data_IF_626903747115
#
_entry.id   IF_626903747115
#
_cell.length_a   1.000
_cell.length_b   1.000
_cell.length_c   1.000
_cell.angle_alpha   90.00
_cell.angle_beta   90.00
_cell.angle_gamma   90.00
#
_symmetry.space_group_name_H-M   'P 1'
#
loop_
_entity.id
_entity.type
_entity.pdbx_description
1 polymer ?
#
# COMPACT_ATOMS: atom_id res chain seq x y z
N UNK A 1 36.49 -39.54 -4.89
CA UNK A 1 36.14 -40.09 -6.21
C UNK A 1 34.99 -39.71 -6.80
N UNK A 2 34.36 -38.34 -7.42
CA UNK A 2 35.11 -37.50 -7.46
C UNK A 2 33.61 -35.98 -7.50
N UNK A 3 33.92 -34.75 -6.58
CA UNK A 3 32.56 -33.37 -6.46
C UNK A 3 32.18 -33.03 -7.87
N UNK A 4 30.78 -33.59 -7.85
CA UNK A 4 29.67 -32.81 -8.66
C UNK A 4 29.95 -31.22 -8.75
N UNK A 5 30.42 -30.98 -9.53
CA UNK A 5 30.78 -28.97 -9.68
C UNK A 5 29.29 -28.79 -10.11
N UNK A 6 28.65 -27.83 -9.00
CA UNK A 6 27.22 -26.90 -9.79
C UNK A 6 28.26 -26.13 -10.76
N UNK A 7 27.73 -26.54 -12.10
CA UNK A 7 28.11 -25.65 -13.41
C UNK A 7 27.45 -24.32 -12.88
N UNK A 8 28.16 -23.32 -13.38
CA UNK A 8 27.73 -21.90 -13.36
C UNK A 8 27.58 -21.33 -14.38
N UNK A 9 26.35 -20.93 -14.84
CA UNK A 9 25.73 -20.60 -16.05
C UNK A 9 26.72 -19.68 -17.09
N UNK A 10 26.87 -20.08 -18.42
CA UNK A 10 28.16 -19.11 -18.91
C UNK A 10 27.44 -17.14 -19.32
N UNK A 11 28.66 -16.69 -18.68
CA UNK A 11 27.90 -14.88 -18.81
C UNK A 11 27.23 -14.95 -20.38
N UNK A 12 25.98 -14.36 -19.99
CA UNK A 12 26.03 -13.94 -21.46
C UNK A 12 26.81 -12.62 -22.65
N UNK A 13 27.02 -13.44 -23.60
CA UNK A 13 27.66 -12.29 -24.40
C UNK A 13 27.69 -10.82 -24.60
N UNK A 14 27.88 -10.00 -24.10
CA UNK A 14 27.71 -8.52 -24.12
C UNK A 14 28.15 -8.09 -25.59
N UNK A 15 27.44 -8.12 -26.49
CA UNK A 15 26.79 -7.27 -28.00
C UNK A 15 26.92 -5.92 -27.30
N UNK A 16 28.29 -5.12 -27.61
CA UNK A 16 27.87 -3.54 -26.96
C UNK A 16 27.04 -2.09 -27.40
N UNK A 17 27.41 -1.97 -26.42
CA UNK A 17 26.79 -0.23 -26.85
C UNK A 17 25.19 -0.16 -26.98
N UNK A 18 24.41 -0.63 -25.90
CA UNK A 18 23.07 -0.15 -25.91
C UNK A 18 22.17 -0.29 -24.82
N UNK A 19 21.22 -0.05 -24.52
CA UNK A 19 20.18 0.53 -23.04
C UNK A 19 19.21 -0.39 -23.39
N UNK A 20 19.92 -1.72 -24.23
CA UNK A 20 18.57 -2.58 -23.79
C UNK A 20 19.12 -3.88 -24.09
N UNK A 21 18.40 -4.45 -23.03
CA UNK A 21 18.93 -5.90 -22.95
C UNK A 21 18.08 -6.36 -22.42
N UNK A 22 18.11 -8.41 -22.57
CA UNK A 22 16.91 -9.05 -22.49
C UNK A 22 16.76 -8.83 -20.99
N UNK A 23 15.26 -9.13 -21.03
CA UNK A 23 14.96 -9.52 -19.09
C UNK A 23 15.54 -10.80 -19.25
N UNK A 24 15.95 -10.36 -17.52
CA UNK A 24 16.51 -11.65 -16.04
C UNK A 24 15.42 -12.28 -16.34
N UNK A 25 16.06 -13.54 -15.93
CA UNK A 25 14.80 -14.33 -15.28
C UNK A 25 14.16 -14.10 -14.13
N UNK A 26 12.34 -14.80 -14.36
CA UNK A 26 11.89 -13.96 -13.39
C UNK A 26 11.97 -15.13 -12.04
N UNK A 27 12.41 -13.98 -10.85
CA UNK A 27 12.39 -14.75 -9.93
C UNK A 27 10.93 -14.88 -8.95
N UNK A 28 9.42 -14.30 -9.85
CA UNK A 28 8.69 -14.72 -9.21
C UNK A 28 7.69 -15.47 -9.38
N UNK A 29 8.31 -16.24 -10.60
CA UNK A 29 7.29 -17.92 -10.87
C UNK A 29 7.42 -18.66 -9.74
N UNK A 30 6.04 -19.19 -9.12
CA UNK A 30 5.99 -19.68 -8.11
C UNK A 30 7.06 -21.27 -8.60
N UNK A 31 7.51 -21.74 -7.26
CA UNK A 31 8.11 -23.14 -7.31
C UNK A 31 7.27 -23.72 -7.01
N UNK A 32 6.37 -24.03 -5.68
CA UNK A 32 5.48 -25.03 -5.87
C UNK A 32 4.06 -24.62 -6.07
N UNK A 33 3.11 -25.29 -5.77
CA UNK A 33 1.41 -25.02 -6.28
C UNK A 33 1.07 -25.91 -5.05
N UNK A 34 1.42 -26.52 -4.18
CA UNK A 34 0.66 -27.06 -3.40
C UNK A 34 0.34 -26.76 -2.71
N UNK A 35 -0.42 -27.38 -1.74
CA UNK A 35 -1.38 -26.88 -1.03
C UNK A 35 -0.97 -27.07 0.28
N UNK A 36 -1.35 -26.22 1.48
CA UNK A 36 -1.12 -25.99 2.60
C UNK A 36 -1.82 -27.83 3.32
N UNK A 37 -0.29 -28.27 4.47
CA UNK A 37 -0.77 -29.57 4.35
C UNK A 37 -1.84 -29.30 5.42
N UNK A 38 -2.53 -28.43 6.52
CA UNK A 38 -3.51 -28.66 7.24
C UNK A 38 -4.76 -28.33 6.96
N UNK A 39 -4.79 -28.62 5.48
CA UNK A 39 -5.92 -28.37 4.59
C UNK A 39 -6.76 -29.53 4.74
N UNK A 40 -8.06 -29.49 5.99
CA UNK A 40 -8.77 -30.91 5.82
C UNK A 40 -8.55 -31.72 4.85
N UNK A 41 -8.65 -32.94 5.02
CA UNK A 41 -8.58 -34.40 4.05
C UNK A 41 -9.91 -34.09 3.26
N UNK A 42 -11.14 -34.07 3.56
CA UNK A 42 -12.12 -33.34 3.10
C UNK A 42 -12.63 -32.40 2.37
N UNK A 43 -11.31 -31.40 2.41
CA UNK A 43 -10.48 -30.45 1.86
C UNK A 43 -10.42 -30.48 0.67
N UNK A 44 -9.67 -31.70 0.24
CA UNK A 44 -8.87 -32.16 -1.22
C UNK A 44 -10.11 -32.73 -1.51
N UNK A 45 -11.38 -33.05 -1.69
CA UNK A 45 -12.29 -34.48 -2.22
C UNK A 45 -12.98 -33.45 -3.00
N UNK A 46 -13.21 -32.09 -3.44
CA UNK A 46 -14.54 -32.04 -4.43
C UNK A 46 -14.25 -30.19 -3.97
N UNK A 47 -15.05 -30.33 -5.01
CA UNK A 47 -15.26 -28.15 -5.91
C UNK A 47 -16.55 -27.93 -4.59
N UNK A 48 -15.87 -26.86 -3.90
CA UNK A 48 -17.08 -26.55 -2.31
C UNK A 48 -17.50 -24.89 -2.86
N UNK A 49 -18.08 -24.95 -3.90
CA UNK A 49 -18.79 -23.40 -3.78
C UNK A 49 -19.83 -23.57 -2.83
N UNK A 50 -20.49 -24.14 -2.26
CA UNK A 50 -21.89 -24.54 -1.49
C UNK A 50 -21.15 -24.18 0.05
N UNK A 51 -20.19 -24.62 0.59
CA UNK A 51 -19.44 -24.12 1.89
C UNK A 51 -19.69 -22.69 2.34
N UNK A 52 -19.99 -23.00 3.39
CA UNK A 52 -20.55 -21.53 4.29
C UNK A 52 -19.08 -20.85 4.33
N UNK A 53 -18.47 -19.67 4.63
CA UNK A 53 -17.15 -18.93 5.00
C UNK A 53 -17.75 -19.09 6.13
N UNK A 54 -16.26 -19.52 7.18
CA UNK A 54 -15.78 -19.54 8.20
C UNK A 54 -15.18 -18.03 8.40
N UNK A 55 -15.53 -17.29 9.54
CA UNK A 55 -14.89 -15.88 10.19
C UNK A 55 -13.04 -16.44 10.14
N UNK A 56 -12.39 -15.32 10.19
CA UNK A 56 -11.00 -15.10 10.26
C UNK A 56 -11.21 -15.01 11.82
N UNK A 57 -9.64 -15.86 11.81
CA UNK A 57 -9.13 -16.03 13.32
C UNK A 57 -8.10 -15.00 13.72
N UNK A 58 -8.13 -14.24 14.81
CA UNK A 58 -7.37 -13.38 15.50
C UNK A 58 -6.40 -14.11 16.02
N UNK A 59 -5.15 -14.55 15.93
CA UNK A 59 -3.90 -15.48 15.88
C UNK A 59 -2.68 -14.82 16.47
N UNK A 60 -2.50 -13.37 16.36
CA UNK A 60 -1.96 -12.62 16.91
C UNK A 60 -2.59 -11.20 17.63
N UNK A 61 -2.42 -10.76 18.79
CA UNK A 61 -2.83 -9.49 19.16
C UNK A 61 -1.72 -8.87 20.20
N UNK A 62 -0.60 -8.72 19.80
CA UNK A 62 0.60 -7.67 20.06
C UNK A 62 -0.21 -5.95 20.36
N UNK A 63 -0.14 -5.61 21.49
CA UNK A 63 -0.66 -3.93 21.66
C UNK A 63 0.37 -3.02 20.89
N UNK A 64 1.56 -3.67 20.70
CA UNK A 64 3.02 -2.78 20.45
C UNK A 64 3.14 -2.79 18.47
N UNK A 65 3.10 -4.17 18.18
CA UNK A 65 3.34 -4.48 16.94
C UNK A 65 2.15 -4.57 15.78
N UNK A 66 1.06 -4.68 16.55
CA UNK A 66 -0.52 -4.96 15.97
C UNK A 66 -1.02 -6.47 16.16
N UNK A 67 -2.35 -6.11 15.02
CA UNK A 67 -2.63 -7.73 14.82
C UNK A 67 -2.78 -8.33 13.95
N UNK A 68 -2.86 -9.58 13.92
CA UNK A 68 -3.04 -10.56 12.68
C UNK A 68 -3.90 -11.61 12.70
N UNK A 69 -4.89 -11.39 12.07
CA UNK A 69 -6.23 -12.26 11.55
C UNK A 69 -6.01 -13.19 10.28
N UNK A 70 -6.27 -14.54 10.28
CA UNK A 70 -6.08 -15.38 9.72
C UNK A 70 -6.81 -16.06 9.24
N UNK A 71 -7.24 -16.87 8.10
CA UNK A 71 -7.92 -17.80 7.59
C UNK A 71 -7.59 -18.73 6.27
N UNK A 72 -7.42 -20.10 6.45
CA UNK A 72 -7.44 -20.82 5.56
C UNK A 72 -8.21 -21.62 4.78
N UNK A 73 -8.01 -20.72 3.40
CA UNK A 73 -8.94 -21.25 2.50
C UNK A 73 -9.65 -22.55 2.15
N UNK A 74 -10.65 -23.35 2.56
CA UNK A 74 -11.11 -24.58 2.57
C UNK A 74 -12.50 -24.71 1.42
N UNK A 75 -12.70 -23.71 1.04
CA UNK A 75 -13.73 -23.26 -0.04
C UNK A 75 -13.37 -23.63 -1.55
N UNK A 76 -12.32 -22.53 -1.89
CA UNK A 76 -12.06 -22.65 -2.97
C UNK A 76 -10.36 -23.82 -3.42
N UNK A 77 -9.90 -23.70 -2.26
CA UNK A 77 -8.47 -25.26 -2.62
C UNK A 77 -7.43 -24.90 -3.37
N UNK A 78 -7.04 -23.28 -3.79
CA UNK A 78 -6.41 -23.38 -5.08
C UNK A 78 -5.10 -22.81 -4.00
N UNK A 79 -3.95 -22.94 -5.13
CA UNK A 79 -2.57 -22.28 -4.89
C UNK A 79 -2.18 -20.59 -4.34
N UNK A 80 -3.51 -20.02 -4.15
CA UNK A 80 -3.53 -18.62 -4.24
C UNK A 80 -3.75 -18.01 -2.95
N UNK A 81 -3.34 -16.93 -2.50
CA UNK A 81 -3.49 -15.96 -1.05
C UNK A 81 -3.53 -14.38 -1.25
N UNK A 82 -4.82 -14.17 -0.31
CA UNK A 82 -4.79 -12.53 -0.43
C UNK A 82 -4.35 -12.21 1.49
N UNK A 83 -3.19 -11.21 1.07
CA UNK A 83 -3.12 -10.31 2.30
C UNK A 83 -3.01 -9.02 2.12
N UNK A 84 -3.93 -8.63 3.23
CA UNK A 84 -4.22 -7.10 3.19
C UNK A 84 -3.76 -6.78 4.56
N UNK A 85 -2.56 -5.66 4.44
CA UNK A 85 -1.82 -5.38 5.83
C UNK A 85 -2.14 -3.60 5.97
N UNK A 86 -2.80 -3.01 6.97
CA UNK A 86 -3.47 -2.25 7.63
C UNK A 86 -2.05 -1.39 7.97
N UNK A 87 -1.47 -0.79 7.40
CA UNK A 87 -0.43 0.65 8.30
C UNK A 87 -1.83 1.33 9.25
N UNK A 88 -1.48 1.41 10.55
CA UNK A 88 -2.60 2.22 11.22
C UNK A 88 -1.33 3.23 11.32
N UNK A 89 -2.22 4.52 10.69
CA UNK A 89 -1.52 5.67 11.10
C UNK A 89 -2.48 6.84 10.97
N UNK A 90 -2.94 7.95 12.22
CA UNK A 90 -3.31 8.82 11.83
C UNK A 90 -2.97 10.22 10.76
N UNK A 91 -1.67 9.90 10.94
CA UNK A 91 -1.28 10.92 10.13
C UNK A 91 -1.14 11.20 8.54
N UNK A 92 -1.90 10.20 8.56
CA UNK A 92 -2.40 10.03 6.81
C UNK A 92 -3.69 11.08 6.44
N UNK A 93 -4.53 11.35 7.02
CA UNK A 93 -4.89 12.43 6.43
C UNK A 93 -5.39 13.64 7.73
N UNK A 94 -4.34 13.58 8.58
CA UNK A 94 -4.01 14.61 9.64
C UNK A 94 -2.89 14.87 10.20
N UNK A 95 -3.27 16.25 10.95
CA UNK A 95 -1.98 16.99 11.23
C UNK A 95 -2.19 17.01 12.92
N UNK A 96 -0.93 16.51 13.61
CA UNK A 96 -0.99 17.49 14.91
C UNK A 96 -0.49 18.69 14.94
N UNK A 97 -1.63 19.71 15.84
CA UNK A 97 -1.46 21.07 16.29
C UNK A 97 0.23 21.05 16.88
N UNK A 98 0.76 21.59 16.82
CA UNK A 98 2.03 21.53 17.99
C UNK A 98 1.17 23.03 19.28
N UNK A 99 1.49 22.20 19.96
CA UNK A 99 0.75 23.35 21.63
C UNK A 99 1.60 24.14 21.88
N UNK A 100 1.46 25.24 22.13
CA UNK A 100 2.07 26.18 22.67
C UNK A 100 2.99 26.37 23.77
N UNK A 101 3.34 24.71 24.11
CA UNK A 101 4.13 24.24 24.94
C UNK A 101 5.43 23.63 23.93
N UNK A 102 5.27 23.54 22.93
CA UNK A 102 6.44 22.94 22.55
C UNK A 102 6.07 21.17 22.08
N UNK A 103 5.27 20.85 22.84
CA UNK A 103 4.78 19.79 23.06
C UNK A 103 4.05 18.49 22.03
N UNK A 104 4.28 17.48 21.61
CA UNK A 104 3.74 16.73 20.30
C UNK A 104 2.25 15.79 21.01
N UNK A 105 1.54 16.79 21.85
CA UNK A 105 -0.17 16.01 22.52
C UNK A 105 -1.21 17.05 22.39
N UNK A 106 -0.91 17.94 20.89
CA UNK A 106 -2.18 18.15 20.37
C UNK A 106 -2.92 17.41 19.72
N UNK A 107 -4.67 17.34 19.70
CA UNK A 107 -5.33 16.61 18.99
C UNK A 107 -5.42 16.44 17.94
N UNK A 108 -5.59 15.15 17.05
CA UNK A 108 -5.47 15.23 15.65
C UNK A 108 -6.72 15.89 14.70
N UNK A 109 -6.28 16.39 14.08
CA UNK A 109 -7.12 17.60 13.25
C UNK A 109 -7.18 16.78 11.72
N UNK A 110 -8.16 17.36 11.61
CA UNK A 110 -8.16 16.40 9.81
C UNK A 110 -7.53 18.03 8.74
N UNK A 111 -6.61 17.34 8.05
CA UNK A 111 -5.80 18.13 7.18
C UNK A 111 -6.37 18.22 5.62
N UNK A 112 -6.55 18.58 4.61
CA UNK A 112 -6.70 18.34 2.71
C UNK A 112 -5.27 18.01 2.51
N UNK A 113 -4.26 19.04 3.25
CA UNK A 113 -3.16 18.81 2.90
C UNK A 113 -2.41 17.90 3.08
N UNK A 114 -2.13 17.41 4.28
CA UNK A 114 -1.90 15.75 4.64
C UNK A 114 -2.45 14.22 4.10
N UNK A 115 -3.75 14.62 3.72
CA UNK A 115 -4.42 13.27 2.84
C UNK A 115 -3.94 13.63 1.77
N UNK A 116 -4.27 14.46 1.16
CA UNK A 116 -3.87 14.77 -0.51
C UNK A 116 -2.08 14.43 -0.66
N UNK A 117 -0.84 14.71 0.26
CA UNK A 117 -0.14 14.29 0.09
C UNK A 117 0.47 13.08 0.59
N UNK A 118 -0.39 12.10 1.00
CA UNK A 118 -0.32 11.03 1.46
C UNK A 118 -1.54 10.15 0.12
N UNK A 119 -2.29 10.76 -0.66
CA UNK A 119 -2.41 9.89 -1.71
C UNK A 119 -1.61 10.11 -2.77
N UNK A 120 -0.56 11.66 -2.92
CA UNK A 120 0.34 10.92 -3.80
C UNK A 120 1.44 10.35 -3.38
N UNK A 121 1.64 10.43 -2.70
CA UNK A 121 3.07 9.43 -2.33
C UNK A 121 2.82 7.84 -2.31
N UNK A 122 1.24 7.26 -2.39
CA UNK A 122 0.76 5.51 -2.82
C UNK A 122 1.10 6.22 -3.77
N UNK A 123 0.65 6.73 -4.91
CA UNK A 123 0.86 7.15 -6.11
C UNK A 123 2.17 6.89 -6.82
N UNK A 124 3.25 7.91 -6.03
CA UNK A 124 4.76 7.73 -6.71
C UNK A 124 5.09 6.62 -6.09
N UNK A 125 4.90 5.53 -5.03
CA UNK A 125 5.66 4.47 -4.93
C UNK A 125 4.70 3.25 -5.70
N UNK A 126 3.60 3.43 -6.28
CA UNK A 126 3.33 2.86 -7.45
C UNK A 126 3.59 2.86 -8.77
N UNK A 127 3.89 4.03 -8.93
CA UNK A 127 4.49 4.57 -10.14
C UNK A 127 6.36 3.83 -9.85
N UNK A 128 6.87 4.25 -9.34
CA UNK A 128 8.62 3.61 -8.95
C UNK A 128 8.22 2.50 -8.85
N UNK A 129 7.81 1.87 -8.08
CA UNK A 129 7.46 0.03 -7.93
C UNK A 129 7.15 -0.44 -9.16
N UNK A 130 6.37 0.10 -10.40
CA UNK A 130 6.14 -0.65 -11.35
C UNK A 130 7.26 -1.19 -12.46
N UNK A 131 8.04 -1.05 -12.71
CA UNK A 131 8.87 -1.67 -12.90
C UNK A 131 9.85 -3.01 -12.57
N UNK A 132 9.98 -2.52 -10.71
CA UNK A 132 10.47 -3.95 -10.32
C UNK A 132 9.55 -4.64 -9.79
N UNK A 133 8.06 -4.47 -9.92
CA UNK A 133 7.31 -6.02 -9.77
C UNK A 133 6.24 -6.12 -10.79
N UNK A 134 6.80 -5.60 -12.36
CA UNK A 134 6.51 -6.29 -13.36
C UNK A 134 6.79 -7.82 -13.66
N UNK A 135 7.53 -8.33 -13.35
CA UNK A 135 8.03 -9.64 -13.34
C UNK A 135 6.83 -10.50 -11.96
N UNK A 136 6.59 -9.95 -10.67
CA UNK A 136 5.39 -10.15 -10.16
C UNK A 136 4.24 -10.27 -10.71
N UNK A 137 3.58 -9.35 -11.82
CA UNK A 137 2.50 -9.07 -11.86
C UNK A 137 2.38 -10.57 -13.17
N UNK A 138 3.56 -10.50 -14.03
CA UNK A 138 3.48 -11.52 -15.20
C UNK A 138 3.72 -12.85 -14.57
N UNK A 139 4.35 -13.25 -13.36
CA UNK A 139 4.08 -14.39 -12.34
C UNK A 139 2.55 -14.32 -11.65
N UNK A 140 1.64 -13.58 -11.79
CA UNK A 140 0.22 -13.85 -11.11
C UNK A 140 0.75 -13.57 -10.07
N UNK A 141 0.97 -12.66 -9.33
CA UNK A 141 1.40 -11.85 -8.62
C UNK A 141 0.53 -10.83 -8.85
N UNK A 142 -0.48 -10.01 -8.08
CA UNK A 142 -0.52 -8.48 -7.81
C UNK A 142 -0.45 -7.71 -6.49
N UNK A 143 -0.80 -6.54 -6.40
CA UNK A 143 -0.56 -5.53 -5.55
C UNK A 143 -0.69 -4.40 -5.67
N UNK A 144 -1.65 -3.60 -4.70
CA UNK A 144 -1.80 -2.29 -4.48
C UNK A 144 -1.37 -1.82 -3.25
N UNK A 145 -1.51 -0.28 -3.39
CA UNK A 145 -0.71 0.62 -2.15
C UNK A 145 -2.09 1.74 -2.13
N UNK A 146 -2.61 1.94 -1.23
CA UNK A 146 -4.00 2.83 -1.29
C UNK A 146 -4.14 3.79 0.39
N UNK A 147 -3.78 4.93 0.58
CA UNK A 147 -4.99 5.87 1.49
C UNK A 147 -6.06 5.35 1.75
N UNK A 148 -6.35 5.41 3.04
CA UNK A 148 -7.43 5.41 4.10
C UNK A 148 -7.76 6.12 5.16
N UNK A 149 -8.95 6.41 5.36
CA UNK A 149 -8.78 7.08 7.01
C UNK A 149 -7.88 6.74 8.09
N UNK A 150 -7.91 5.30 8.23
CA UNK A 150 -7.17 4.62 9.22
C UNK A 150 -5.86 4.33 9.00
N UNK A 151 -5.31 4.70 7.99
CA UNK A 151 -3.94 5.00 7.38
C UNK A 151 -3.35 4.09 5.84
N UNK A 152 -2.41 3.68 5.88
CA UNK A 152 -2.38 3.30 4.69
C UNK A 152 -2.64 1.61 4.46
N UNK A 153 -2.99 1.18 3.31
CA UNK A 153 -3.26 -0.32 3.21
C UNK A 153 -2.74 -0.63 2.08
N UNK A 154 -1.73 -1.74 2.06
CA UNK A 154 -0.67 -2.87 1.23
C UNK A 154 -1.29 -4.15 0.99
N UNK A 155 -2.17 -4.31 -0.29
CA UNK A 155 -2.98 -5.30 -0.49
C UNK A 155 -2.06 -6.07 -1.44
N UNK A 156 -2.08 -7.71 -1.27
CA UNK A 156 -1.14 -8.24 -2.28
C UNK A 156 -1.99 -9.40 -2.17
N UNK A 157 -1.86 -10.25 -3.75
CA UNK A 157 -2.73 -11.33 -3.95
C UNK A 157 -1.83 -11.68 -5.13
N UNK A 158 -2.71 -13.51 -5.42
CA UNK A 158 -1.59 -14.22 -6.45
C UNK A 158 -1.34 -15.25 -5.78
N UNK A 159 -0.50 -16.02 -6.47
CA UNK A 159 -0.09 -17.42 -5.81
C UNK A 159 0.92 -17.66 -4.47
N UNK A 160 0.56 -17.93 -3.64
CA UNK A 160 1.04 -18.30 -2.64
C UNK A 160 2.38 -18.50 -2.04
N UNK A 161 3.52 -19.25 -3.21
CA UNK A 161 4.38 -19.64 -2.63
C UNK A 161 5.68 -18.42 -2.68
N UNK A 162 4.97 -17.16 -3.68
CA UNK A 162 6.12 -16.29 -3.86
C UNK A 162 5.24 -14.49 -2.98
N UNK A 163 3.73 -14.64 -2.81
CA UNK A 163 3.50 -13.49 -1.98
C UNK A 163 3.45 -13.06 -1.15
N UNK A 164 4.59 -13.26 0.57
CA UNK A 164 4.92 -13.31 1.39
C UNK A 164 6.19 -12.32 1.27
N UNK A 165 7.24 -13.10 -0.02
CA UNK A 165 8.82 -12.36 -0.19
C UNK A 165 8.15 -10.71 -0.96
N UNK A 166 6.88 -11.05 -1.92
CA UNK A 166 6.88 -9.58 -2.72
C UNK A 166 6.13 -8.36 -1.92
N UNK A 167 5.62 -8.99 -0.59
CA UNK A 167 4.80 -7.78 0.50
C UNK A 167 5.77 -7.50 1.67
N UNK A 168 6.69 -8.58 1.99
CA UNK A 168 7.61 -7.92 2.93
C UNK A 168 8.89 -6.65 1.88
N UNK A 169 8.89 -6.93 0.47
CA UNK A 169 9.82 -6.46 -0.08
C UNK A 169 9.43 -4.35 -0.29
N UNK A 170 7.55 -5.01 -0.73
CA UNK A 170 7.11 -3.87 -0.64
C UNK A 170 6.88 -3.27 0.31
N UNK A 171 6.83 -3.46 1.88
CA UNK A 171 6.90 -2.79 2.97
C UNK A 171 8.10 -2.57 3.31
N UNK A 172 9.17 -3.23 2.79
CA UNK A 172 10.52 -2.57 3.28
C UNK A 172 10.58 -1.41 2.91
N UNK A 173 10.26 -1.35 1.09
CA UNK A 173 10.62 -0.27 0.41
C UNK A 173 9.69 1.07 0.63
N UNK A 174 8.69 0.99 1.36
CA UNK A 174 8.20 1.80 1.57
C UNK A 174 8.01 2.64 2.98
N UNK A 175 8.21 1.57 4.08
CA UNK A 175 8.99 2.28 5.64
C UNK A 175 10.40 2.51 5.69
N UNK A 176 11.49 1.89 4.67
CA UNK A 176 12.43 2.45 4.76
C UNK A 176 13.24 2.76 3.80
N UNK A 177 12.98 3.78 3.27
CA UNK A 177 13.28 4.49 2.27
C UNK A 177 15.09 4.80 2.36
N UNK A 178 16.01 5.22 3.19
CA UNK A 178 17.65 4.97 3.72
C UNK A 178 17.87 4.06 3.52
N UNK A 179 18.34 3.42 2.54
CA UNK A 179 19.51 2.00 2.26
C UNK A 179 20.17 1.74 3.72
N UNK A 180 19.33 0.49 4.67
CA UNK A 180 19.95 -0.26 5.31
C UNK A 180 21.07 -0.88 4.37
N UNK A 181 22.32 -0.65 4.17
CA UNK A 181 23.38 -1.11 3.58
C UNK A 181 23.98 -2.67 4.38
N UNK A 182 23.89 -3.85 3.45
CA UNK A 182 23.97 -4.84 3.84
C UNK A 182 24.04 -6.41 2.81
N UNK A 183 24.69 -6.67 1.36
CA UNK A 183 24.95 -8.01 0.94
C UNK A 183 24.49 -7.68 -0.05
N UNK A 184 25.61 -7.85 -1.21
CA UNK A 184 25.90 -8.98 -2.52
C UNK A 184 24.79 -8.37 -3.60
N UNK A 185 25.16 -7.36 -4.59
CA UNK A 185 25.15 -7.48 -5.71
C UNK A 185 23.43 -7.08 -6.04
N UNK A 186 24.29 -5.76 -7.07
CA UNK A 186 22.85 -5.21 -7.96
C UNK A 186 22.05 -4.87 -7.62
N UNK A 187 21.25 -4.42 -7.64
CA UNK A 187 20.16 -3.56 -7.50
C UNK A 187 20.33 -2.34 -6.42
N UNK A 188 20.13 -0.93 -6.64
CA UNK A 188 20.24 0.10 -6.03
C UNK A 188 18.76 0.36 -5.73
N UNK A 189 18.57 1.18 -4.68
CA UNK A 189 16.81 2.01 -5.02
C UNK A 189 16.27 0.95 -3.31
N UNK A 190 16.42 1.68 -2.20
CA UNK A 190 15.22 1.86 -1.13
C UNK A 190 14.85 3.68 -1.13
N UNK A 191 15.61 4.57 -1.34
CA UNK A 191 15.71 5.91 -1.05
C UNK A 191 15.22 6.81 -2.51
N UNK A 192 14.95 5.62 -3.48
CA UNK A 192 14.53 6.56 -4.86
C UNK A 192 13.26 6.12 -5.97
N UNK A 193 12.37 5.91 -4.55
CA UNK A 193 11.20 6.30 -4.94
C UNK A 193 10.47 7.58 -5.25
N UNK A 194 11.19 8.15 -4.14
CA UNK A 194 10.47 9.98 -4.09
C UNK A 194 11.49 10.82 -4.93
N UNK A 195 11.51 10.52 -6.37
CA UNK A 195 12.24 11.17 -7.56
C UNK A 195 11.32 11.77 -8.25
N UNK A 196 11.60 12.75 -8.49
CA UNK A 196 11.00 14.55 -9.21
C UNK A 196 10.28 13.59 -10.44
N UNK A 197 10.74 12.95 -11.09
CA UNK A 197 9.79 12.50 -12.10
C UNK A 197 8.26 11.60 -12.24
N UNK A 198 8.37 10.82 -11.14
CA UNK A 198 7.33 9.80 -10.63
C UNK A 198 6.21 11.21 -9.63
N UNK A 199 6.66 11.96 -9.26
CA UNK A 199 6.06 13.36 -8.42
C UNK A 199 5.26 13.82 -9.42
N UNK A 200 6.01 14.36 -10.89
CA UNK A 200 5.37 15.50 -11.58
C UNK A 200 4.41 14.61 -12.28
N UNK A 201 4.62 13.36 -12.52
CA UNK A 201 3.64 12.54 -13.60
C UNK A 201 2.43 12.19 -12.65
N UNK A 202 2.59 11.95 -11.18
CA UNK A 202 1.49 11.42 -11.02
C UNK A 202 0.70 12.33 -10.31
N UNK A 203 1.06 13.85 -9.98
CA UNK A 203 0.40 15.30 -9.93
C UNK A 203 -0.35 15.35 -11.09
N UNK A 204 0.29 15.57 -11.65
CA UNK A 204 -0.52 15.87 -13.46
C UNK A 204 -1.20 14.61 -13.46
N UNK A 205 -1.56 13.68 -13.04
CA UNK A 205 -2.28 12.80 -13.36
C UNK A 205 -3.57 13.19 -12.34
N UNK A 206 -3.11 13.40 -11.68
CA UNK A 206 -4.41 13.73 -10.32
C UNK A 206 -4.78 15.14 -10.65
N UNK A 207 -4.20 15.81 -10.94
CA UNK A 207 -5.06 17.34 -11.47
C UNK A 207 -5.86 16.96 -12.42
N UNK A 208 -5.56 16.41 -13.44
CA UNK A 208 -6.38 16.18 -14.71
C UNK A 208 -7.50 15.21 -14.34
N UNK A 209 -7.08 14.20 -13.06
CA UNK A 209 -8.42 13.29 -12.35
C UNK A 209 -9.87 14.26 -11.52
N UNK A 210 -9.15 15.52 -10.92
CA UNK A 210 -9.76 16.23 -10.51
C UNK A 210 -10.43 17.13 -10.54
N UNK A 211 -9.98 18.21 -11.70
CA UNK A 211 -10.28 18.63 -13.09
C UNK A 211 -11.45 18.67 -14.00
N UNK A 212 -11.43 17.13 -14.21
CA UNK A 212 -12.24 16.29 -14.84
C UNK A 212 -13.62 15.46 -13.99
N UNK A 213 -13.55 15.75 -13.09
CA UNK A 213 -14.21 14.83 -11.98
C UNK A 213 -15.98 15.31 -12.23
N UNK A 214 -16.13 16.78 -11.89
CA UNK A 214 -17.33 17.51 -12.61
C UNK A 214 -17.69 17.84 -13.76
N UNK A 215 -16.67 17.87 -14.85
CA UNK A 215 -17.28 17.92 -16.10
C UNK A 215 -17.06 16.40 -16.80
N UNK A 216 -16.64 15.73 -16.42
CA UNK A 216 -17.12 14.20 -17.40
C UNK A 216 -17.48 13.03 -16.70
N UNK A 217 -18.01 13.32 -15.51
CA UNK A 217 -18.89 12.59 -14.66
C UNK A 217 -20.41 12.34 -15.11
N UNK A 218 -21.00 11.42 -14.74
CA UNK A 218 -22.89 11.36 -14.93
C UNK A 218 -23.29 12.16 -13.54
N UNK A 219 -24.48 12.64 -14.31
CA UNK A 219 -24.99 12.89 -12.99
C UNK A 219 -25.41 12.77 -11.72
N UNK A 220 -25.49 10.96 -12.01
CA UNK A 220 -25.82 10.36 -10.79
C UNK A 220 -24.45 10.02 -9.70
N UNK A 221 -23.09 10.51 -10.69
CA UNK A 221 -22.06 10.31 -9.91
C UNK A 221 -22.04 11.31 -8.92
N UNK A 222 -22.44 12.82 -9.15
CA UNK A 222 -22.77 13.79 -9.02
C UNK A 222 -23.59 13.75 -7.39
N UNK A 223 -24.61 13.18 -7.48
CA UNK A 223 -25.33 12.92 -6.23
C UNK A 223 -24.52 12.16 -5.47
N UNK A 224 -24.38 11.36 -5.87
CA UNK A 224 -23.73 9.91 -4.88
C UNK A 224 -22.18 10.91 -4.28
N UNK A 225 -21.62 11.52 -4.93
CA UNK A 225 -20.55 12.34 -4.94
C UNK A 225 -20.89 13.52 -3.66
N UNK A 226 -21.74 13.90 -3.34
CA UNK A 226 -22.57 15.16 -2.52
C UNK A 226 -23.16 14.36 -1.12
N UNK A 227 -23.77 13.03 -1.72
CA UNK A 227 -24.33 12.41 -0.92
C UNK A 227 -23.39 12.00 0.08
N UNK A 228 -21.94 11.59 -0.31
CA UNK A 228 -20.85 10.70 0.21
C UNK A 228 -20.45 11.92 0.79
N UNK A 229 -20.36 13.05 0.70
CA UNK A 229 -19.88 14.19 1.41
C UNK A 229 -20.63 14.68 2.72
N UNK A 230 -21.98 14.44 2.35
CA UNK A 230 -22.80 15.44 3.28
C UNK A 230 -22.54 14.43 4.64
N UNK A 231 -22.57 12.73 4.46
CA UNK A 231 -22.70 11.65 5.19
C UNK A 231 -21.29 11.63 5.64
N UNK A 232 -20.09 12.43 4.88
CA UNK A 232 -18.75 11.96 5.39
C UNK A 232 -18.74 12.51 6.54
N UNK A 233 -18.06 12.38 8.29
CA UNK A 233 -18.03 13.21 9.25
C UNK A 233 -16.77 14.01 8.83
N UNK A 234 -15.70 13.60 7.84
CA UNK A 234 -14.50 14.56 7.46
C UNK A 234 -14.38 14.27 6.25
N UNK A 235 -13.89 15.77 5.86
CA UNK A 235 -13.06 15.89 4.81
C UNK A 235 -14.01 17.14 3.63
N UNK A 236 -13.12 18.14 3.38
CA UNK A 236 -13.27 19.30 2.16
C UNK A 236 -13.91 18.55 0.63
N UNK A 237 -14.71 18.81 0.24
CA UNK A 237 -14.96 18.19 -1.23
C UNK A 237 -13.91 18.50 -2.09
N UNK A 238 -14.15 18.07 -3.02
CA UNK A 238 -13.10 18.64 -4.46
C UNK A 238 -12.74 19.93 -4.37
N UNK A 239 -13.92 20.44 -4.54
CA UNK A 239 -14.31 22.43 -5.15
C UNK A 239 -13.77 23.27 -4.05
N UNK A 240 -13.94 22.81 -2.19
CA UNK A 240 -13.91 23.23 -1.36
C UNK A 240 -14.60 23.78 -0.78
N UNK A 241 -15.90 22.74 -1.22
CA UNK A 241 -17.67 23.42 -0.53
C UNK A 241 -17.41 22.31 0.63
N UNK A 242 -17.89 22.79 1.65
CA UNK A 242 -18.50 21.77 2.76
C UNK A 242 -19.71 21.61 2.40
N UNK A 243 -20.22 20.41 2.62
CA UNK A 243 -21.57 20.24 2.54
C UNK A 243 -22.74 20.35 3.63
N UNK A 244 -21.78 20.99 4.66
CA UNK A 244 -22.75 22.19 5.59
C UNK A 244 -21.99 23.38 5.41
N UNK A 245 -23.16 24.05 4.52
CA UNK A 245 -22.77 25.51 4.82
C UNK A 245 -23.99 25.83 5.92
N UNK A 246 -23.03 26.14 7.19
CA UNK A 246 -24.02 26.73 8.15
C UNK A 246 -24.15 28.46 7.15
N UNK A 247 -25.56 28.92 7.37
CA UNK A 247 -25.33 30.24 7.01
C UNK A 247 -24.97 30.86 8.27
N UNK A 248 -23.69 31.34 7.60
CA UNK A 248 -23.24 32.51 8.05
C UNK A 248 -23.52 33.90 7.23
N UNK A 249 -25.12 34.43 7.80
CA UNK A 249 -25.54 35.69 7.85
C UNK A 249 -24.14 36.96 7.96
N UNK A 250 -23.78 37.17 7.11
CA UNK A 250 -22.98 38.07 7.41
C UNK A 250 -21.46 38.28 6.28
N UNK A 251 -21.34 38.63 5.72
CA UNK A 251 -20.69 39.19 4.50
C UNK A 251 -18.84 39.22 4.53
N UNK A 252 -18.44 38.17 5.94
CA UNK A 252 -17.18 38.06 6.05
C UNK A 252 -16.08 36.74 5.06
N UNK A 253 -15.69 37.05 4.22
CA UNK A 253 -14.78 35.82 3.00
C UNK A 253 -14.64 34.80 3.94
N UNK A 254 -15.65 34.09 3.56
CA UNK A 254 -15.40 32.76 3.86
C UNK A 254 -14.08 31.89 3.60
N UNK A 255 -13.46 32.00 4.58
CA UNK A 255 -12.18 31.15 4.25
C UNK A 255 -12.39 29.95 3.51
N UNK A 256 -12.08 29.98 2.41
CA UNK A 256 -12.68 29.08 1.94
C UNK A 256 -11.47 27.85 2.14
N UNK A 257 -11.84 27.13 3.00
CA UNK A 257 -10.79 25.78 3.10
C UNK A 257 -10.26 25.11 1.91
N UNK A 258 -9.00 24.77 1.63
CA UNK A 258 -8.90 24.26 0.51
C UNK A 258 -9.20 23.05 0.27
N UNK A 259 -10.32 22.91 -0.72
CA UNK A 259 -10.41 21.82 -1.80
C UNK A 259 -9.48 20.56 -1.80
N UNK A 260 -9.61 19.46 -2.07
CA UNK A 260 -8.51 18.82 -2.62
C UNK A 260 -7.73 18.94 -3.95
N UNK A 261 -8.56 19.36 -4.45
CA UNK A 261 -7.90 20.27 -5.81
C UNK A 261 -7.16 21.43 -5.36
N UNK A 262 -7.28 22.48 -4.49
CA UNK A 262 -6.05 23.60 -4.06
C UNK A 262 -4.77 22.94 -3.56
N UNK A 263 -5.20 21.79 -2.88
CA UNK A 263 -4.29 21.05 -1.84
C UNK A 263 -2.86 20.38 -2.93
N UNK A 264 -4.23 19.95 -3.94
CA UNK A 264 -3.16 18.88 -5.05
C UNK A 264 -2.28 20.18 -6.06
N UNK A 265 -2.89 21.39 -5.98
CA UNK A 265 -1.80 22.27 -7.06
C UNK A 265 -0.87 22.72 -6.13
N UNK A 266 -0.85 22.72 -4.99
CA UNK A 266 0.16 23.28 -3.88
C UNK A 266 1.37 22.56 -3.43
N UNK A 267 0.74 21.45 -3.91
CA UNK A 267 1.84 20.02 -3.20
C UNK A 267 2.92 19.87 -4.09
N UNK A 268 4.25 20.18 -3.51
CA UNK A 268 5.61 20.18 -3.63
C UNK A 268 5.93 18.30 -3.17
N UNK A 269 7.47 18.39 -4.28
CA UNK A 269 8.05 17.20 -3.39
C UNK A 269 8.90 17.26 -2.01
N UNK A 270 8.72 18.22 -1.40
CA UNK A 270 9.51 18.30 -0.08
C UNK A 270 8.52 18.32 0.68
N UNK A 271 7.01 18.79 0.23
CA UNK A 271 5.70 18.53 1.08
C UNK A 271 5.17 16.73 1.10
N UNK A 272 5.36 16.11 0.57
CA UNK A 272 5.24 14.82 0.27
C UNK A 272 6.41 13.60 0.60
N UNK A 273 7.80 14.44 0.87
CA UNK A 273 8.76 14.12 1.81
C UNK A 273 8.59 14.07 3.24
N UNK A 274 8.10 15.35 3.60
CA UNK A 274 7.92 15.43 5.11
C UNK A 274 6.39 14.74 5.86
N UNK A 275 5.94 14.33 4.73
CA UNK A 275 4.24 13.83 4.52
C UNK A 275 5.02 12.06 5.05
N UNK A 276 5.82 11.73 4.18
CA UNK A 276 6.32 10.08 4.44
C UNK A 276 7.00 10.06 5.94
N UNK A 277 7.91 11.48 6.28
CA UNK A 277 8.50 11.35 7.24
C UNK A 277 7.94 11.34 8.61
N UNK A 278 6.87 12.19 8.57
CA UNK A 278 5.48 12.12 9.51
C UNK A 278 4.54 10.76 9.65
N UNK A 279 4.69 10.21 8.52
CA UNK A 279 3.68 8.83 8.58
C UNK A 279 4.93 7.82 9.29
N UNK A 280 6.06 7.56 9.15
CA UNK A 280 7.01 6.77 9.34
C UNK A 280 6.94 7.13 11.60
N UNK A 281 7.05 8.36 11.83
CA UNK A 281 6.66 8.87 13.40
C UNK A 281 5.68 8.07 13.88
N UNK A 282 4.66 8.54 13.38
CA UNK A 282 3.39 8.30 13.91
C UNK A 282 2.69 6.82 13.59
N UNK A 283 3.42 5.91 13.19
CA UNK A 283 3.06 4.52 12.61
C UNK A 283 2.54 3.93 13.97
N UNK A 284 1.29 3.56 13.69
CA UNK A 284 0.47 2.63 15.11
C UNK A 284 0.56 1.21 15.19
N UNK A 285 1.18 0.86 14.43
CA UNK A 285 1.80 -0.26 14.09
C UNK A 285 0.71 -0.97 12.69
N UNK A 286 0.46 -2.69 12.73
CA UNK A 286 -0.31 -3.16 12.00
C UNK A 286 -1.36 -3.59 12.25
N UNK A 287 -2.54 -3.98 10.82
CA UNK A 287 -3.72 -4.61 11.08
C UNK A 287 -3.68 -5.71 9.70
N UNK A 288 -2.98 -7.01 9.63
CA UNK A 288 -3.12 -7.69 9.04
C UNK A 288 -4.20 -8.78 9.13
N UNK A 289 -4.60 -9.03 7.66
CA UNK A 289 -5.46 -10.21 7.72
C UNK A 289 -4.88 -10.99 6.04
N UNK A 290 -4.59 -11.75 6.27
CA UNK A 290 -4.11 -13.42 5.76
C UNK A 290 -4.83 -14.52 5.16
N UNK A 291 -5.33 -14.54 4.48
CA UNK A 291 -6.31 -15.42 3.67
C UNK A 291 -5.66 -16.36 2.30
N UNK A 292 -6.07 -17.08 2.52
CA UNK A 292 -5.86 -18.46 1.20
C UNK A 292 -5.74 -19.81 1.71
N UNK A 293 -4.35 -20.19 0.58
CA UNK A 293 -3.30 -21.15 1.03
C UNK A 293 -2.11 -20.56 1.59
N UNK A 294 -2.11 -20.60 2.89
CA UNK A 294 -1.79 -20.56 4.16
C UNK A 294 -1.30 -21.17 5.57
N UNK A 295 -0.88 -21.58 5.71
CA UNK A 295 -0.73 -22.46 7.62
C UNK A 295 -1.30 -21.21 8.40
N UNK A 296 -1.05 -21.48 10.07
CA UNK A 296 -1.03 -20.76 10.67
C UNK A 296 0.47 -20.21 11.28
N UNK A 297 1.46 -21.41 10.68
CA UNK A 297 2.80 -20.70 11.05
C UNK A 297 3.49 -19.59 10.02
N UNK A 298 3.03 -20.29 8.92
CA UNK A 298 3.68 -19.07 7.97
C UNK A 298 3.16 -17.63 7.65
N UNK A 299 1.89 -17.74 8.28
CA UNK A 299 0.95 -16.35 8.33
C UNK A 299 2.15 -15.75 9.57
N UNK A 300 2.23 -16.07 11.09
CA UNK A 300 3.20 -15.74 11.72
C UNK A 300 4.33 -15.16 11.47
N UNK A 301 5.16 -16.22 10.69
CA UNK A 301 6.23 -16.00 10.29
C UNK A 301 6.55 -14.84 9.48
N UNK A 302 5.59 -14.87 8.22
CA UNK A 302 5.51 -13.43 7.81
C UNK A 302 5.48 -11.72 8.49
N UNK A 303 4.23 -11.95 9.31
CA UNK A 303 3.60 -10.98 10.66
C UNK A 303 5.37 -10.44 11.30
N UNK A 304 5.68 -11.76 11.86
CA UNK A 304 7.02 -11.44 12.66
C UNK A 304 8.12 -10.90 11.70
N UNK A 305 8.39 -11.16 10.47
CA UNK A 305 9.03 -9.77 9.65
C UNK A 305 8.72 -8.93 9.61
N UNK A 306 6.81 -8.64 8.98
CA UNK A 306 6.58 -7.17 9.26
C UNK A 306 7.03 -6.45 10.04
N UNK A 307 6.82 -6.98 11.35
CA UNK A 307 6.96 -6.18 12.54
C UNK A 307 8.89 -6.05 12.41
N UNK A 308 9.50 -7.02 12.34
CA UNK A 308 11.10 -6.52 12.05
C UNK A 308 11.56 -5.38 10.84
N UNK A 309 10.56 -5.38 9.98
CA UNK A 309 10.66 -4.23 9.51
C UNK A 309 9.99 -2.98 10.01
N UNK A 310 9.54 -2.58 10.85
CA UNK A 310 8.78 -1.60 11.72
C UNK A 310 9.90 -1.42 12.71
N UNK A 311 10.54 -2.23 13.53
CA UNK A 311 11.53 -1.41 13.97
C UNK A 311 12.54 -1.05 14.06
#
# INVERSE_FOLDING_TARGET
VGGAGEATPPASPSIGGGKIRLPRANRFVPRTLELCPELPEEAKLGPRIEREIDPPNLIVDDRTYGRLWHRLDDRYVLPKSSLTLLIKNPAAECTREDGDDGGSSGPWTYDPRASMNSQLLTGIFSDAMAQETYDADLAGLHWSLSKSSAGITLKCGGYSDRLPDLALKLLGAFLRPQGAGGGGDDSGTAAAFLERSHFDAVRDRTLRRLRSYFVSNRADSHALYYESLLTSYRGVGIDGINGGEGLAEGGGEASREEGSLAAAEAATLESVREQHERLLDNCGGFECLYSGNVSEAEAREFFGGACEILR
#
